data_IF_877941911681
#
_entry.id   IF_877941911681
#
_cell.length_a   1.000
_cell.length_b   1.000
_cell.length_c   1.000
_cell.angle_alpha   90.00
_cell.angle_beta   90.00
_cell.angle_gamma   90.00
#
_symmetry.space_group_name_H-M   'P 1'
#
loop_
_entity.id
_entity.type
_entity.pdbx_description
1 polymer ?
#
# COMPACT_ATOMS: atom_id res chain seq x y z
N UNK A 1 82.67 -30.56 29.90
CA UNK A 1 82.09 -29.98 28.60
C UNK A 1 80.34 -30.37 28.13
N UNK A 2 79.44 -29.97 28.64
CA UNK A 2 77.93 -30.81 28.28
C UNK A 2 77.62 -29.89 27.32
N UNK A 3 77.17 -30.71 26.42
CA UNK A 3 76.95 -30.43 24.76
C UNK A 3 74.87 -30.25 25.30
N UNK A 4 74.56 -29.11 24.99
CA UNK A 4 73.00 -28.79 25.28
C UNK A 4 72.64 -28.89 24.02
N UNK A 5 71.76 -30.11 23.72
CA UNK A 5 71.07 -30.08 22.10
C UNK A 5 69.50 -29.01 22.42
N UNK A 6 69.58 -28.26 21.44
CA UNK A 6 68.31 -27.88 21.43
C UNK A 6 67.29 -28.17 20.48
N UNK A 7 65.98 -28.66 20.68
CA UNK A 7 64.43 -29.62 20.23
C UNK A 7 63.92 -28.32 19.90
N UNK A 8 63.98 -28.32 18.41
CA UNK A 8 62.90 -26.70 17.88
C UNK A 8 61.70 -27.74 17.44
N UNK A 9 60.78 -27.27 18.14
CA UNK A 9 59.36 -27.72 17.90
C UNK A 9 58.61 -27.27 17.39
N UNK A 10 58.35 -27.82 15.33
CA UNK A 10 57.73 -27.17 14.49
C UNK A 10 55.95 -26.83 15.09
N UNK A 11 55.50 -26.17 15.10
CA UNK A 11 53.95 -26.30 15.77
C UNK A 11 53.72 -26.03 14.58
N UNK A 12 53.20 -26.48 13.02
CA UNK A 12 51.64 -26.43 11.97
C UNK A 12 50.58 -26.30 12.40
N UNK A 13 50.18 -24.75 12.38
CA UNK A 13 49.10 -24.54 12.50
C UNK A 13 48.10 -24.84 11.03
N UNK A 14 47.37 -25.68 11.40
CA UNK A 14 46.27 -26.13 10.65
C UNK A 14 45.21 -25.04 11.01
N UNK A 15 45.08 -24.18 9.74
CA UNK A 15 44.22 -23.08 9.88
C UNK A 15 42.97 -24.01 8.73
N UNK A 16 42.00 -24.33 9.96
CA UNK A 16 40.72 -25.39 8.89
C UNK A 16 40.10 -24.17 8.49
N UNK A 17 40.24 -23.64 6.84
CA UNK A 17 39.48 -22.42 6.59
C UNK A 17 37.65 -23.46 6.96
N UNK A 18 37.14 -22.56 7.79
CA UNK A 18 35.58 -22.87 7.89
C UNK A 18 34.62 -21.99 6.80
N UNK A 19 34.65 -22.00 5.40
CA UNK A 19 33.54 -21.41 4.36
C UNK A 19 32.49 -21.99 5.29
N UNK A 20 32.00 -20.72 6.16
CA UNK A 20 30.54 -20.46 6.52
C UNK A 20 29.73 -20.72 4.65
N UNK A 21 29.40 -22.41 4.67
CA UNK A 21 27.89 -22.29 4.16
C UNK A 21 26.87 -21.34 4.18
N UNK A 22 26.86 -19.96 3.66
CA UNK A 22 25.62 -19.43 4.05
C UNK A 22 24.23 -20.03 3.22
N UNK A 23 23.65 -20.55 3.77
CA UNK A 23 22.66 -21.32 3.27
C UNK A 23 21.66 -20.01 2.60
N UNK A 24 21.54 -19.93 1.25
CA UNK A 24 20.61 -19.58 0.61
C UNK A 24 19.66 -19.67 0.94
N UNK A 25 18.77 -19.92 2.29
CA UNK A 25 17.46 -20.64 1.88
C UNK A 25 16.61 -18.99 1.60
N UNK A 26 15.89 -19.83 0.18
CA UNK A 26 14.82 -18.71 -0.42
C UNK A 26 14.32 -18.57 0.73
N UNK A 27 13.44 -17.23 1.32
CA UNK A 27 12.70 -17.15 2.03
C UNK A 27 11.22 -17.47 0.97
N UNK A 28 10.29 -18.02 1.82
CA UNK A 28 9.14 -18.47 1.34
C UNK A 28 8.20 -17.35 0.85
N UNK A 29 7.91 -17.61 -0.44
CA UNK A 29 6.56 -16.58 -1.15
C UNK A 29 5.77 -16.00 -0.04
N UNK A 30 5.50 -15.01 0.34
CA UNK A 30 4.37 -13.85 1.44
C UNK A 30 3.23 -14.11 -0.01
N UNK A 31 2.36 -14.27 0.21
CA UNK A 31 0.71 -14.12 -0.36
C UNK A 31 0.53 -12.53 0.62
N UNK A 32 -0.37 -11.72 0.09
CA UNK A 32 -0.68 -10.74 0.31
C UNK A 32 -2.12 -10.06 -0.20
N UNK A 33 -2.96 -10.02 0.48
CA UNK A 33 -4.23 -9.81 -0.27
C UNK A 33 -4.85 -8.40 0.58
N UNK A 34 -4.94 -6.94 -0.32
CA UNK A 34 -5.05 -6.13 -0.39
C UNK A 34 -6.25 -5.37 -0.90
N UNK A 35 -6.87 -4.32 -0.48
CA UNK A 35 -8.20 -3.57 -0.61
C UNK A 35 -7.74 -2.08 -0.66
N UNK A 36 -8.64 -1.42 -1.56
CA UNK A 36 -8.74 -0.03 -1.07
C UNK A 36 -10.07 0.66 -1.42
N UNK A 37 -10.28 1.45 -0.64
CA UNK A 37 -12.42 1.83 -0.92
C UNK A 37 -12.37 3.27 -0.35
N UNK A 38 -13.00 4.14 -1.02
CA UNK A 38 -13.05 5.56 -0.77
C UNK A 38 -14.83 5.42 -0.33
N UNK A 39 -14.92 5.28 0.75
CA UNK A 39 -15.68 5.54 1.71
C UNK A 39 -17.41 6.77 1.49
N UNK A 40 -16.74 7.62 0.63
CA UNK A 40 -17.82 9.22 0.99
C UNK A 40 -18.23 9.59 1.97
N UNK A 41 -17.25 9.91 3.04
CA UNK A 41 -17.24 10.00 4.73
C UNK A 41 -18.17 8.96 4.86
N UNK A 42 -18.61 7.65 4.30
CA UNK A 42 -19.77 6.93 5.39
C UNK A 42 -21.60 7.45 4.71
N UNK A 43 -21.06 8.15 4.09
CA UNK A 43 -23.13 9.01 3.42
C UNK A 43 -23.18 7.23 2.86
N UNK A 44 -23.39 6.59 2.05
CA UNK A 44 -24.32 6.11 1.59
C UNK A 44 -24.29 4.51 1.87
N UNK A 45 -22.96 4.55 3.40
CA UNK A 45 -22.81 3.14 4.05
C UNK A 45 -22.30 3.22 5.40
N UNK A 46 -23.01 1.56 6.08
CA UNK A 46 -21.99 2.00 7.50
C UNK A 46 -20.37 0.94 7.72
N UNK A 47 -19.70 0.48 8.69
CA UNK A 47 -18.62 0.60 8.69
C UNK A 47 -19.14 -1.51 8.73
N UNK A 48 -20.08 -1.77 9.02
CA UNK A 48 -20.87 -3.00 9.27
C UNK A 48 -20.93 -3.69 7.82
N UNK A 49 -21.31 -2.98 6.74
CA UNK A 49 -21.95 -3.16 5.24
C UNK A 49 -20.65 -3.46 4.68
N UNK A 50 -19.58 -2.28 4.79
CA UNK A 50 -18.49 -2.38 4.17
C UNK A 50 -17.44 -3.90 4.87
N UNK A 51 -17.78 -4.52 6.07
CA UNK A 51 -16.76 -5.01 6.81
C UNK A 51 -17.37 -6.52 6.03
N UNK A 52 -19.10 -6.43 5.78
CA UNK A 52 -19.79 -7.64 5.27
C UNK A 52 -19.39 -8.07 3.72
N UNK A 53 -19.14 -6.68 3.17
CA UNK A 53 -18.75 -6.30 1.79
C UNK A 53 -17.46 -7.26 1.39
N UNK A 54 -16.39 -6.87 2.32
CA UNK A 54 -14.81 -7.47 1.85
C UNK A 54 -14.58 -9.07 2.91
N UNK A 55 -15.86 -9.47 3.42
CA UNK A 55 -15.41 -10.94 4.05
C UNK A 55 -14.97 -11.78 2.94
N UNK A 56 -15.64 -12.01 1.78
CA UNK A 56 -15.17 -13.06 0.87
C UNK A 56 -13.81 -12.98 0.53
N UNK A 57 -13.33 -11.34 0.91
CA UNK A 57 -11.77 -11.62 0.13
C UNK A 57 -10.36 -11.99 0.82
N UNK A 58 -10.81 -12.70 2.32
CA UNK A 58 -9.69 -12.76 3.05
C UNK A 58 -8.59 -11.56 3.62
N UNK A 59 -9.10 -10.72 2.80
CA UNK A 59 -8.26 -9.58 3.07
C UNK A 59 -7.48 -9.31 4.39
N UNK A 60 -5.89 -8.97 4.00
CA UNK A 60 -4.93 -9.08 5.44
C UNK A 60 -4.23 -7.80 5.82
N UNK A 61 -4.73 -6.76 4.74
CA UNK A 61 -4.60 -4.77 4.85
C UNK A 61 -5.51 -4.63 3.92
N UNK A 62 -6.26 -3.42 4.21
CA UNK A 62 -7.52 -2.49 3.89
C UNK A 62 -6.74 -0.96 3.92
N UNK A 63 -6.63 -0.31 3.05
CA UNK A 63 -6.50 1.23 3.13
C UNK A 63 -8.02 1.81 2.51
N UNK A 64 -8.39 2.76 3.61
CA UNK A 64 -9.63 3.42 3.23
C UNK A 64 -9.84 5.37 3.25
N UNK A 65 -10.04 5.82 1.83
CA UNK A 65 -10.24 7.24 1.92
C UNK A 65 -11.49 7.63 2.51
N UNK A 66 -11.39 9.18 2.52
CA UNK A 66 -12.81 10.00 2.79
C UNK A 66 -13.36 9.05 4.23
N UNK A 67 -12.81 8.84 5.27
CA UNK A 67 -13.02 8.24 6.50
C UNK A 67 -13.48 8.91 7.38
N UNK A 68 -14.89 9.10 7.54
CA UNK A 68 -15.42 9.87 8.88
C UNK A 68 -14.30 9.66 10.20
N UNK A 69 -14.71 11.03 10.70
CA UNK A 69 -14.00 10.45 12.52
C UNK A 69 -14.54 9.19 13.26
N UNK A 70 -13.72 9.65 14.44
CA UNK A 70 -13.60 8.43 14.99
C UNK A 70 -13.33 6.72 14.83
N UNK A 71 -14.12 5.81 15.45
CA UNK A 71 -14.18 4.48 15.45
C UNK A 71 -14.81 3.69 13.98
N UNK A 72 -14.94 4.37 12.76
CA UNK A 72 -15.33 3.83 11.56
C UNK A 72 -14.65 2.68 11.14
N UNK A 73 -13.43 3.13 11.02
CA UNK A 73 -12.92 1.86 10.68
C UNK A 73 -12.52 0.75 11.59
N UNK A 74 -12.07 0.97 13.21
CA UNK A 74 -12.42 0.02 14.07
C UNK A 74 -13.79 -0.87 14.00
N UNK A 75 -14.39 -0.24 13.62
CA UNK A 75 -16.12 -0.88 13.18
C UNK A 75 -16.00 -1.85 12.32
N UNK A 76 -15.33 -1.36 10.59
CA UNK A 76 -14.87 -2.54 9.65
C UNK A 76 -14.14 -3.30 10.36
N UNK A 77 -12.94 -3.00 11.01
CA UNK A 77 -12.35 -4.32 11.89
C UNK A 77 -12.72 -4.77 12.57
N UNK A 78 -13.63 -4.66 13.50
CA UNK A 78 -14.87 -5.73 13.95
C UNK A 78 -15.70 -6.94 13.40
N UNK A 79 -16.16 -6.30 12.25
CA UNK A 79 -16.88 -7.04 11.08
C UNK A 79 -16.27 -8.02 10.65
N UNK A 80 -14.33 -7.55 10.28
CA UNK A 80 -14.02 -9.02 9.55
C UNK A 80 -13.01 -9.78 10.76
N UNK A 81 -13.00 -9.28 11.65
CA UNK A 81 -12.54 -9.40 12.52
C UNK A 81 -10.55 -9.31 12.53
N UNK A 82 -10.56 -8.08 12.43
CA UNK A 82 -9.24 -7.42 12.02
C UNK A 82 -9.00 -6.55 13.13
N UNK A 83 -8.34 -6.30 13.71
CA UNK A 83 -8.06 -5.22 15.23
C UNK A 83 -6.98 -4.71 15.36
N UNK A 84 -6.02 -4.36 13.89
CA UNK A 84 -5.35 -3.17 14.01
C UNK A 84 -5.56 -2.14 13.31
N UNK A 85 -5.83 -1.13 13.85
CA UNK A 85 -5.99 0.18 12.92
C UNK A 85 -5.11 1.26 12.80
N UNK A 86 -4.92 2.21 11.97
CA UNK A 86 -4.27 3.60 12.07
C UNK A 86 -5.06 4.34 11.20
N UNK A 87 -5.78 5.66 11.41
CA UNK A 87 -5.86 6.65 11.33
C UNK A 87 -5.33 7.94 11.06
N UNK A 88 -5.15 8.22 10.29
CA UNK A 88 -4.65 9.96 9.86
C UNK A 88 -4.73 11.16 10.28
N UNK A 89 -4.64 11.93 10.77
CA UNK A 89 -4.95 13.09 11.63
C UNK A 89 -5.39 14.82 10.11
N UNK A 90 -4.92 14.38 9.33
CA UNK A 90 -5.22 14.98 8.09
C UNK A 90 -6.38 15.11 7.35
N UNK A 91 -7.23 15.94 7.52
CA UNK A 91 -8.51 15.40 6.53
C UNK A 91 -8.06 16.37 5.54
N UNK A 92 -8.31 15.82 3.85
CA UNK A 92 -7.99 16.01 2.64
C UNK A 92 -9.09 17.37 2.45
N UNK A 93 -8.13 18.74 1.74
CA UNK A 93 -9.27 19.40 1.42
C UNK A 93 -9.62 20.47 2.69
N UNK A 94 -9.26 20.30 3.78
CA UNK A 94 -9.83 20.95 4.96
C UNK A 94 -11.56 20.52 4.88
N UNK A 95 -11.65 19.23 4.66
CA UNK A 95 -13.06 18.59 4.81
C UNK A 95 -12.73 18.52 6.21
N UNK A 96 -14.33 17.94 7.02
CA UNK A 96 -14.05 17.91 8.03
C UNK A 96 -14.19 15.95 8.26
N UNK A 97 -14.50 15.47 6.79
CA UNK A 97 -14.18 13.60 6.93
C UNK A 97 -13.62 12.99 6.17
N UNK A 98 -12.59 13.47 5.49
CA UNK A 98 -11.96 12.95 4.65
C UNK A 98 -10.43 12.13 5.14
N UNK A 99 -10.39 11.34 6.29
CA UNK A 99 -9.40 11.02 6.55
C UNK A 99 -8.88 10.09 5.42
N UNK A 100 -7.63 9.41 5.63
CA UNK A 100 -7.26 8.23 5.05
C UNK A 100 -6.80 6.84 6.15
N UNK A 101 -7.05 5.68 6.35
CA UNK A 101 -6.67 4.70 7.17
C UNK A 101 -6.30 3.15 6.85
N UNK A 102 -5.76 2.84 7.65
CA UNK A 102 -5.26 1.66 7.12
C UNK A 102 -5.80 0.31 8.39
N UNK A 103 -6.29 -0.18 7.84
CA UNK A 103 -7.13 -1.56 8.90
C UNK A 103 -5.88 -2.50 8.38
N UNK A 104 -5.53 -3.50 9.22
CA UNK A 104 -4.36 -4.59 9.10
C UNK A 104 -5.17 -5.74 10.03
N UNK A 105 -4.91 -6.94 9.41
CA UNK A 105 -5.33 -8.31 10.48
C UNK A 105 -4.15 -8.79 11.56
N UNK A 106 -2.87 -8.29 10.78
CA UNK A 106 -1.57 -8.32 11.94
C UNK A 106 -1.33 -7.01 12.34
N UNK A 107 -0.32 -6.85 13.76
CA UNK A 107 -0.29 -6.08 14.38
C UNK A 107 0.49 -5.12 13.47
N UNK A 108 -0.14 -3.50 13.70
CA UNK A 108 1.19 -2.42 12.68
C UNK A 108 2.08 -2.17 13.59
N UNK A 109 3.80 -1.95 13.00
CA UNK A 109 4.95 -2.21 14.24
C UNK A 109 5.04 -0.78 13.99
N UNK A 110 4.79 0.13 13.35
CA UNK A 110 4.99 1.24 12.58
C UNK A 110 3.92 2.24 11.96
N UNK A 111 3.58 3.27 12.55
CA UNK A 111 2.72 4.22 11.36
C UNK A 111 2.84 5.86 11.61
N UNK A 112 2.96 6.10 10.38
CA UNK A 112 3.33 7.59 10.40
C UNK A 112 2.23 8.31 8.91
N UNK A 113 1.90 9.51 9.46
CA UNK A 113 0.94 10.45 8.96
C UNK A 113 2.08 11.14 7.49
N UNK A 114 1.88 10.90 6.30
CA UNK A 114 2.91 11.87 5.91
C UNK A 114 2.19 13.37 5.10
N UNK A 115 2.75 14.85 5.41
CA UNK A 115 1.72 15.52 4.45
C UNK A 115 2.62 15.61 3.22
N UNK A 116 1.39 15.78 2.28
CA UNK A 116 1.33 16.11 0.79
C UNK A 116 1.42 17.31 0.27
N UNK A 117 0.69 18.28 1.55
CA UNK A 117 0.19 19.24 0.66
C UNK A 117 1.55 20.51 0.24
N UNK A 118 1.01 21.16 -0.82
CA UNK A 118 1.41 21.82 -1.88
C UNK A 118 0.94 23.00 -2.15
N UNK A 119 1.68 24.29 -2.59
CA UNK A 119 1.22 25.45 -2.55
C UNK A 119 0.37 26.09 -3.76
N UNK A 120 0.56 24.88 -4.64
CA UNK A 120 -0.37 25.48 -6.34
C UNK A 120 -1.53 24.51 -6.21
N UNK A 121 -2.16 23.46 -5.49
CA UNK A 121 -3.70 22.87 -5.11
C UNK A 121 -4.29 23.34 -3.52
N UNK A 122 -4.29 24.58 -3.59
CA UNK A 122 -5.18 25.39 -2.34
C UNK A 122 -5.84 24.24 -1.95
N UNK A 123 -6.96 24.36 -2.94
CA UNK A 123 -8.39 23.55 -2.68
C UNK A 123 -8.60 22.07 -2.71
N UNK A 124 -7.17 21.62 -2.45
CA UNK A 124 -6.89 20.01 -1.84
C UNK A 124 -5.65 20.27 -0.81
N UNK A 125 -5.47 21.25 -0.13
CA UNK A 125 -4.72 21.13 0.84
C UNK A 125 -6.02 21.54 2.03
N UNK A 126 -4.90 20.65 3.35
CA UNK A 126 -4.19 19.95 3.41
C UNK A 126 -4.12 18.42 2.47
N UNK A 127 -3.30 17.78 2.30
CA UNK A 127 -3.30 16.40 2.09
C UNK A 127 -2.54 15.47 2.79
N UNK A 128 -2.33 14.43 2.74
CA UNK A 128 -1.45 13.59 3.30
C UNK A 128 -1.81 12.18 2.41
N UNK A 129 -0.87 11.23 2.83
CA UNK A 129 -0.62 9.31 3.04
C UNK A 129 -0.13 9.05 4.69
N UNK A 130 -1.39 7.88 4.81
CA UNK A 130 -0.71 7.01 5.84
C UNK A 130 0.07 5.88 5.46
N UNK A 131 0.59 5.77 6.23
CA UNK A 131 1.72 4.58 5.90
C UNK A 131 1.85 3.43 7.01
N UNK A 132 1.68 2.50 7.20
CA UNK A 132 2.04 1.42 7.94
C UNK A 132 2.90 0.57 7.80
N UNK A 133 3.66 -0.06 8.94
CA UNK A 133 4.88 -1.36 8.51
C UNK A 133 3.98 -2.60 9.31
N UNK A 134 3.59 -3.66 8.77
CA UNK A 134 3.38 -4.81 9.03
C UNK A 134 4.21 -6.11 9.00
N UNK A 135 3.95 -6.74 9.57
CA UNK A 135 4.70 -8.23 9.38
C UNK A 135 3.49 -9.20 9.03
N UNK A 136 3.52 -9.72 7.49
CA UNK A 136 3.00 -10.92 7.27
C UNK A 136 3.93 -12.30 6.92
N UNK A 137 3.51 -13.33 7.94
CA UNK A 137 4.39 -14.63 8.23
C UNK A 137 5.83 -14.02 7.74
N UNK A 138 6.21 -12.87 8.99
CA UNK A 138 7.32 -12.77 9.74
C UNK A 138 8.12 -11.57 8.85
N UNK A 139 7.62 -12.03 7.68
CA UNK A 139 7.86 -10.74 6.08
C UNK A 139 7.25 -9.30 6.35
N UNK A 140 8.40 -7.84 6.54
CA UNK A 140 8.20 -6.78 6.47
C UNK A 140 7.31 -6.60 5.47
N UNK A 141 6.45 -5.67 5.57
CA UNK A 141 5.23 -5.40 4.41
C UNK A 141 5.13 -3.46 4.49
N UNK A 142 5.54 -2.86 4.14
CA UNK A 142 5.17 -1.41 4.00
C UNK A 142 4.34 -1.03 3.19
N UNK A 143 3.00 -0.35 3.81
CA UNK A 143 1.51 -0.14 3.20
C UNK A 143 1.29 1.27 3.17
N UNK A 144 0.83 1.98 2.31
CA UNK A 144 0.37 3.39 2.36
C UNK A 144 -0.82 3.77 1.77
N UNK A 145 -1.89 3.85 2.21
CA UNK A 145 -3.49 4.51 1.90
C UNK A 145 -3.35 5.95 1.37
N UNK A 146 -3.29 6.51 0.38
CA UNK A 146 -3.76 8.02 0.34
C UNK A 146 -4.84 8.29 -0.70
N UNK A 147 -5.18 9.67 -0.45
CA UNK A 147 -6.12 10.25 -1.55
C UNK A 147 -5.50 11.74 -2.01
N UNK A 148 -5.17 11.84 -3.03
CA UNK A 148 -4.19 12.78 -3.80
C UNK A 148 -5.11 13.47 -4.76
N UNK A 149 -4.92 14.94 -4.85
CA UNK A 149 -5.73 15.32 -6.12
C UNK A 149 -5.40 15.07 -7.50
N UNK A 150 -6.27 15.46 -8.16
CA UNK A 150 -6.49 14.99 -9.91
C UNK A 150 -5.12 15.76 -10.41
N UNK A 151 -4.50 15.89 -11.28
CA UNK A 151 -3.40 16.19 -11.86
C UNK A 151 -3.19 16.04 -13.50
N UNK A 152 -4.04 17.06 -14.01
CA UNK A 152 -4.20 16.98 -15.62
C UNK A 152 -2.93 17.36 -16.71
N UNK A 153 -1.98 18.16 -16.30
CA UNK A 153 -0.98 18.95 -16.32
C UNK A 153 0.46 18.16 -15.52
N UNK A 154 1.44 18.13 -16.61
CA UNK A 154 3.45 17.61 -16.19
C UNK A 154 3.57 18.83 -15.14
N UNK A 155 2.90 20.27 -14.63
CA UNK A 155 3.32 20.62 -13.60
C UNK A 155 2.46 20.46 -12.66
N UNK A 156 1.40 20.06 -12.48
CA UNK A 156 0.18 19.93 -11.12
C UNK A 156 0.45 18.29 -10.71
N UNK A 157 1.49 17.71 -10.98
CA UNK A 157 1.81 16.49 -10.50
C UNK A 157 2.33 16.26 -8.76
N UNK A 158 2.08 17.82 -7.73
CA UNK A 158 3.18 17.85 -6.52
C UNK A 158 2.76 16.94 -5.48
N UNK A 159 1.23 16.01 -5.60
CA UNK A 159 1.06 14.78 -4.25
C UNK A 159 1.97 13.81 -4.96
N UNK A 160 1.55 13.55 -5.90
CA UNK A 160 2.27 12.11 -6.49
C UNK A 160 3.89 12.69 -6.59
N UNK A 161 4.47 13.09 -6.74
CA UNK A 161 5.63 14.06 -6.99
C UNK A 161 6.42 13.35 -5.30
N UNK A 162 5.82 14.59 -4.68
CA UNK A 162 6.28 14.42 -2.97
C UNK A 162 6.42 12.94 -2.92
N UNK A 163 5.40 12.36 -2.96
CA UNK A 163 4.93 10.78 -2.79
C UNK A 163 6.43 9.88 -3.11
N UNK A 164 6.50 10.53 -4.46
CA UNK A 164 7.36 9.55 -5.11
C UNK A 164 8.73 9.94 -4.99
N UNK A 165 9.29 11.09 -4.32
CA UNK A 165 10.24 11.58 -4.63
C UNK A 165 10.69 12.00 -3.52
N UNK A 166 10.42 12.14 -2.09
CA UNK A 166 10.45 12.61 -0.72
C UNK A 166 9.98 11.34 0.10
N UNK A 167 9.05 10.90 -0.38
CA UNK A 167 8.65 9.78 0.67
C UNK A 167 8.98 8.27 0.68
N UNK A 168 8.36 7.57 -0.52
CA UNK A 168 8.84 6.45 -1.27
C UNK A 168 10.37 5.96 -0.89
N UNK A 169 11.26 7.09 -0.95
CA UNK A 169 12.90 6.18 -1.40
C UNK A 169 13.85 6.28 -0.15
N UNK A 170 12.86 6.76 0.98
CA UNK A 170 13.23 6.56 2.24
C UNK A 170 12.68 5.28 3.14
N UNK A 171 11.47 4.76 2.79
CA UNK A 171 11.31 3.53 2.95
C UNK A 171 12.30 2.66 2.82
N UNK A 172 12.70 1.97 3.96
CA UNK A 172 13.87 0.68 4.35
C UNK A 172 13.15 -0.57 3.65
N UNK A 173 11.73 -0.36 3.53
CA UNK A 173 11.15 -2.21 2.65
C UNK A 173 11.44 -2.43 1.29
N UNK A 174 11.61 -3.45 0.94
CA UNK A 174 11.64 -3.85 -0.83
C UNK A 174 10.47 -3.83 -0.80
N UNK A 175 9.43 -4.95 0.17
CA UNK A 175 8.08 -5.03 -0.13
C UNK A 175 7.26 -3.46 -0.02
N UNK A 176 6.49 -2.70 -0.61
CA UNK A 176 5.85 -1.08 -0.42
C UNK A 176 4.38 -1.85 -1.45
N UNK A 177 3.39 -1.07 -0.94
CA UNK A 177 2.11 -1.30 -1.26
C UNK A 177 1.50 0.20 -1.22
N UNK A 178 1.25 0.97 -2.35
CA UNK A 178 0.49 1.96 -2.25
C UNK A 178 -0.75 2.13 -2.79
N UNK A 179 -1.89 2.33 -2.14
CA UNK A 179 -3.26 2.16 -2.22
C UNK A 179 -3.82 3.31 -2.21
N UNK A 180 -5.12 3.46 -3.29
CA UNK A 180 -6.35 4.26 -2.89
C UNK A 180 -6.94 5.24 -3.79
N UNK A 181 -7.56 6.99 -3.88
CA UNK A 181 -8.20 7.57 -4.89
C UNK A 181 -7.04 8.02 -5.08
N UNK A 182 -6.40 7.35 -6.60
CA UNK A 182 -5.70 8.61 -7.09
C UNK A 182 -6.03 9.96 -7.68
N UNK A 183 -7.54 9.92 -7.97
CA UNK A 183 -8.11 10.98 -8.89
C UNK A 183 -7.88 11.48 -10.23
N UNK A 184 -6.83 10.07 -10.32
CA UNK A 184 -5.72 10.16 -11.86
C UNK A 184 -5.98 8.62 -12.43
N UNK A 185 -5.94 8.37 -13.83
CA UNK A 185 -6.12 7.46 -14.54
C UNK A 185 -4.79 7.08 -14.84
N UNK A 186 -4.96 5.96 -14.95
CA UNK A 186 -3.27 5.18 -15.81
C UNK A 186 -2.87 5.60 -16.95
N UNK A 187 -1.49 6.15 -16.77
CA UNK A 187 -1.13 7.12 -17.74
C UNK A 187 -1.28 8.14 -17.54
N UNK A 188 -2.00 9.51 -16.70
CA UNK A 188 -1.92 10.63 -16.35
C UNK A 188 -0.38 10.67 -15.70
N UNK A 189 0.21 12.10 -15.89
CA UNK A 189 1.44 12.76 -15.20
C UNK A 189 1.39 12.01 -13.68
N UNK A 190 0.30 12.32 -12.94
CA UNK A 190 0.44 11.50 -11.26
C UNK A 190 1.20 10.17 -11.31
N UNK A 191 0.30 9.64 -12.39
CA UNK A 191 0.68 8.13 -12.06
C UNK A 191 2.02 7.71 -12.37
N UNK A 192 2.85 8.18 -13.81
CA UNK A 192 3.61 7.75 -14.29
C UNK A 192 4.80 8.39 -13.40
N UNK A 193 5.09 9.35 -12.07
CA UNK A 193 5.78 9.57 -11.54
C UNK A 193 5.68 8.59 -10.25
N UNK A 194 4.80 7.84 -10.16
CA UNK A 194 4.79 6.77 -9.17
C UNK A 194 5.04 5.38 -9.74
N UNK A 195 4.84 5.62 -10.94
CA UNK A 195 5.44 4.45 -12.06
C UNK A 195 7.08 4.71 -12.03
N UNK A 196 7.51 5.72 -12.13
CA UNK A 196 9.04 6.10 -12.64
C UNK A 196 9.85 6.24 -10.87
N UNK A 197 9.55 5.90 -10.14
CA UNK A 197 10.22 5.78 -8.60
C UNK A 197 10.13 4.26 -7.95
N UNK A 198 9.55 3.19 -9.48
CA UNK A 198 9.34 2.12 -9.24
C UNK A 198 8.72 0.95 -8.64
N UNK A 199 7.49 1.69 -8.91
CA UNK A 199 6.45 1.10 -8.58
C UNK A 199 5.44 0.82 -10.17
N UNK A 200 4.83 -0.70 -9.44
CA UNK A 200 3.87 -1.50 -10.80
C UNK A 200 2.20 -1.08 -10.25
N UNK A 201 1.68 -0.92 -11.25
CA UNK A 201 0.17 -0.99 -11.10
C UNK A 201 -0.12 -2.30 -11.18
N UNK A 202 -1.13 -2.99 -10.50
CA UNK A 202 -1.76 -4.20 -10.01
C UNK A 202 -2.18 -4.28 -11.85
N UNK A 203 -2.82 -3.41 -12.06
CA UNK A 203 -3.59 -3.41 -13.19
C UNK A 203 -2.93 -4.02 -14.48
N UNK A 204 -1.38 -3.93 -15.08
CA UNK A 204 -0.90 -4.21 -15.73
C UNK A 204 -0.68 -5.87 -15.78
N UNK A 205 -0.33 -6.42 -14.22
CA UNK A 205 -0.60 -7.92 -14.27
C UNK A 205 -1.70 -8.37 -14.88
N UNK A 206 -2.72 -8.28 -14.04
CA UNK A 206 -4.12 -8.98 -14.02
C UNK A 206 -5.05 -8.42 -15.78
N UNK A 207 -4.41 -7.90 -16.31
CA UNK A 207 -4.42 -7.33 -17.87
C UNK A 207 -6.45 -6.57 -18.15
N UNK A 208 -6.57 -6.26 -17.10
CA UNK A 208 -7.89 -5.36 -17.21
C UNK A 208 -7.78 -4.60 -18.29
N UNK A 209 -8.81 -4.82 -18.86
CA UNK A 209 -9.20 -3.32 -19.99
C UNK A 209 -9.70 -1.94 -19.53
N UNK A 210 -8.91 -1.56 -19.13
CA UNK A 210 -9.39 -0.31 -17.75
C UNK A 210 -10.19 0.75 -18.72
N UNK A 211 -10.04 0.95 -20.21
CA UNK A 211 -11.25 1.65 -20.89
C UNK A 211 -12.88 1.65 -20.73
N UNK A 212 -12.89 0.09 -20.69
CA UNK A 212 -14.68 -0.56 -20.33
C UNK A 212 -14.75 -0.36 -18.59
N UNK A 213 -13.55 -0.04 -17.62
CA UNK A 213 -14.05 -0.30 -16.37
C UNK A 213 -14.30 1.25 -15.62
N UNK A 214 -14.64 1.70 -14.49
CA UNK A 214 -14.72 2.72 -13.64
C UNK A 214 -14.74 2.40 -12.11
N UNK A 215 -14.41 3.58 -11.51
CA UNK A 215 -14.12 3.19 -10.00
C UNK A 215 -15.12 4.72 -9.70
N UNK A 216 -15.21 5.67 -10.31
CA UNK A 216 -15.76 7.28 -9.89
C UNK A 216 -17.18 6.50 -10.36
N UNK A 217 -17.99 6.94 -9.52
CA UNK A 217 -19.62 7.48 -9.63
C UNK A 217 -20.44 6.26 -9.76
N UNK A 218 -20.06 5.23 -8.64
CA UNK A 218 -20.72 3.93 -8.59
C UNK A 218 -22.29 4.37 -8.49
N UNK A 219 -22.76 5.46 -7.60
CA UNK A 219 -24.10 5.66 -7.58
C UNK A 219 -25.09 6.15 -8.78
N UNK A 220 -24.53 6.93 -9.48
CA UNK A 220 -24.90 6.81 -11.19
C UNK A 220 -24.19 6.73 -11.83
N UNK A 221 -24.26 5.33 -12.61
CA UNK A 221 -22.92 4.70 -13.64
C UNK A 221 -23.20 5.80 -15.04
N UNK A 222 -24.15 5.94 -15.61
CA UNK A 222 -24.29 6.99 -16.35
C UNK A 222 -23.19 7.86 -16.73
N UNK A 223 -22.42 8.30 -15.16
CA UNK A 223 -21.39 9.33 -15.63
C UNK A 223 -20.25 9.39 -14.83
N UNK A 224 -20.19 7.90 -15.13
CA UNK A 224 -18.87 7.31 -15.01
C UNK A 224 -17.65 7.83 -15.37
N UNK A 225 -16.18 8.00 -14.61
CA UNK A 225 -15.55 9.03 -15.26
C UNK A 225 -13.84 7.72 -15.09
N UNK A 226 -14.15 6.82 -15.51
CA UNK A 226 -12.89 5.62 -15.93
C UNK A 226 -12.60 5.51 -14.28
N UNK A 227 -11.80 4.73 -14.28
CA UNK A 227 -10.75 4.40 -12.82
C UNK A 227 -10.20 5.10 -12.57
N UNK A 228 -9.65 5.57 -11.36
CA UNK A 228 -8.90 6.15 -10.44
C UNK A 228 -8.10 5.78 -9.12
N UNK A 229 -9.12 4.54 -8.77
CA UNK A 229 -8.31 3.86 -7.39
C UNK A 229 -7.46 2.54 -8.27
N UNK A 230 -6.57 2.80 -7.55
CA UNK A 230 -5.07 1.95 -7.78
C UNK A 230 -4.96 1.39 -6.72
N UNK A 231 -4.32 0.27 -7.15
CA UNK A 231 -3.37 -0.77 -6.16
C UNK A 231 -1.77 -0.82 -6.98
N UNK A 232 -0.77 -0.27 -5.98
CA UNK A 232 0.78 -0.24 -6.58
C UNK A 232 1.49 -1.01 -6.33
N UNK A 233 2.64 -1.83 -6.09
CA UNK A 233 3.68 -2.43 -5.55
C UNK A 233 5.04 -1.91 -5.98
N UNK A 234 5.66 -2.20 -5.00
CA UNK A 234 7.24 -1.84 -5.22
C UNK A 234 8.00 -3.03 -6.54
N UNK A 235 8.76 -2.94 -7.21
CA UNK A 235 9.56 -3.33 -8.32
C UNK A 235 11.17 -3.72 -7.52
N UNK A 236 11.51 -3.46 -6.34
CA UNK A 236 12.27 -3.30 -5.43
C UNK A 236 12.39 -5.11 -5.27
N UNK A 237 11.48 -6.00 -4.79
CA UNK A 237 11.28 -7.38 -4.61
C UNK A 237 10.78 -7.69 -5.91
N UNK A 238 11.15 -9.14 -6.35
CA UNK A 238 10.54 -9.69 -7.49
C UNK A 238 8.53 -10.04 -6.87
N UNK A 239 7.63 -9.97 -7.49
CA UNK A 239 6.51 -10.18 -7.50
C UNK A 239 5.50 -10.29 -8.56
N UNK A 240 4.32 -10.72 -8.28
CA UNK A 240 3.31 -10.99 -9.10
C UNK A 240 2.49 -10.65 -8.41
N UNK A 241 1.33 -10.37 -9.25
CA UNK A 241 -0.16 -10.20 -8.97
C UNK A 241 -0.81 -11.59 -9.67
N UNK A 242 -1.45 -12.09 -8.59
CA UNK A 242 -2.39 -13.75 -9.28
C UNK A 242 -3.75 -13.19 -9.13
N UNK A 243 -4.27 -12.61 -8.09
CA UNK A 243 -5.69 -12.32 -8.32
C UNK A 243 -6.40 -10.77 -8.06
N UNK A 244 -6.98 -10.77 -8.16
CA UNK A 244 -7.92 -9.35 -7.95
C UNK A 244 -8.70 -8.18 -9.15
N UNK A 245 -8.78 -7.17 -8.87
CA UNK A 245 -9.83 -6.31 -9.60
C UNK A 245 -10.96 -5.40 -8.95
N UNK A 246 -11.89 -4.92 -9.62
CA UNK A 246 -13.04 -3.86 -9.22
C UNK A 246 -14.05 -5.19 -8.26
N UNK A 247 -14.41 -4.67 -7.34
CA UNK A 247 -15.39 -5.09 -6.66
C UNK A 247 -16.94 -4.97 -7.30
N UNK A 248 -17.32 -5.49 -8.30
CA UNK A 248 -18.88 -5.01 -8.73
C UNK A 248 -19.89 -5.56 -7.33
N UNK A 249 -20.76 -4.63 -6.90
CA UNK A 249 -22.09 -4.34 -5.93
C UNK A 249 -23.21 -4.56 -6.78
N UNK A 250 -23.98 -5.40 -6.44
CA UNK A 250 -25.62 -5.15 -6.78
C UNK A 250 -26.31 -3.76 -6.24
N UNK A 251 -26.05 -2.94 -5.30
CA UNK A 251 -25.96 -1.84 -4.75
C UNK A 251 -24.59 -1.25 -4.51
N UNK A 252 -24.20 0.33 -4.67
CA UNK A 252 -22.99 1.12 -4.25
C UNK A 252 -23.42 1.44 -3.16
N UNK A 253 -22.25 1.16 -2.54
CA UNK A 253 -22.56 1.73 -0.95
C UNK A 253 -21.73 2.55 -0.72
N UNK A 254 -21.44 3.64 -1.91
CA UNK A 254 -19.96 5.10 -2.00
C UNK A 254 -19.74 5.23 -3.44
N UNK A 255 -19.33 6.81 -3.79
CA UNK A 255 -19.52 7.07 -4.96
C UNK A 255 -18.53 6.42 -5.72
N UNK A 256 -17.57 5.22 -5.30
CA UNK A 256 -16.28 4.79 -5.62
C UNK A 256 -16.71 3.10 -5.66
N UNK A 257 -16.09 2.34 -6.38
CA UNK A 257 -16.21 0.47 -6.47
C UNK A 257 -14.99 0.74 -5.47
N UNK A 258 -14.85 -0.32 -4.33
CA UNK A 258 -13.50 -0.86 -3.81
C UNK A 258 -13.41 -1.80 -4.84
N UNK A 259 -11.53 -1.59 -4.91
CA UNK A 259 -11.02 -2.75 -5.45
C UNK A 259 -9.61 -3.44 -4.65
N UNK A 260 -9.27 -4.91 -5.22
CA UNK A 260 -8.73 -5.21 -4.05
C UNK A 260 -7.65 -6.30 -5.09
N UNK A 261 -6.42 -6.73 -4.70
CA UNK A 261 -5.18 -7.50 -5.16
C UNK A 261 -5.25 -8.46 -4.63
N UNK A 262 -4.58 -9.89 -4.87
CA UNK A 262 -3.73 -10.61 -4.04
C UNK A 262 -1.92 -10.30 -4.79
N UNK A 263 -0.78 -10.22 -4.05
CA UNK A 263 -0.11 -9.93 -4.63
C UNK A 263 1.07 -10.84 -3.86
N UNK A 264 2.19 -11.68 -4.26
CA UNK A 264 2.46 -12.39 -4.45
C UNK A 264 3.89 -11.99 -4.04
N UNK A 265 4.60 -11.57 -2.55
CA UNK A 265 6.24 -11.62 -3.04
C UNK A 265 7.16 -12.45 -2.43
N UNK A 266 8.16 -12.58 -3.96
CA UNK A 266 9.32 -14.22 -3.49
C UNK A 266 10.24 -13.01 -2.61
#
# INVERSE_FOLDING_TARGET
MKVLQLVTFFIASLCADRTCLVATGSEKPVIVRVAAYNVEFGRSTTPEQVGKMFKPYNLDIIGFNEVPDGDWTARVGKALGMKHTYVGKISSANHKDKYKSILSRTPLQSTVEHELTVQRKRSWNPASVVQAVTQINGIPISFYSLHICRSTDSHNTGHAYRLAKEILPKDKTDRIIVLGDFNNEMGDHALKKIEQAGMRATWEDLKIDLSKEFTYNALDPTKNSGVIDHIFYSTKSKAEVTEGGIIELKKALSDHKPIWAEIVFE
#
